data_IF_870816795642
#
_entry.id   IF_870816795642
#
_cell.length_a   1.000
_cell.length_b   1.000
_cell.length_c   1.000
_cell.angle_alpha   90.00
_cell.angle_beta   90.00
_cell.angle_gamma   90.00
#
_symmetry.space_group_name_H-M   'P 1'
#
loop_
_entity.id
_entity.type
_entity.pdbx_description
1 polymer ?
#
# COMPACT_ATOMS: atom_id res chain seq x y z
N UNK A 1 24.53 11.64 16.30
CA UNK A 1 24.99 10.41 16.60
C UNK A 1 24.09 9.05 17.19
N UNK A 2 23.10 8.89 18.07
CA UNK A 2 22.24 8.26 18.35
C UNK A 2 21.37 7.87 17.42
N UNK A 3 20.27 8.42 16.68
CA UNK A 3 19.68 8.56 15.39
C UNK A 3 20.30 8.01 14.56
N UNK A 4 21.52 8.62 14.21
CA UNK A 4 22.05 7.50 12.62
C UNK A 4 22.13 6.07 13.28
N UNK A 5 23.01 5.98 14.38
CA UNK A 5 23.10 4.08 14.50
C UNK A 5 22.12 3.56 14.74
N UNK A 6 20.92 4.23 15.27
CA UNK A 6 19.59 3.63 15.13
C UNK A 6 18.80 3.54 13.72
N UNK A 7 19.36 4.52 12.77
CA UNK A 7 18.51 4.35 11.35
C UNK A 7 19.42 3.40 10.52
N UNK A 8 21.21 3.27 10.84
CA UNK A 8 21.81 2.36 10.18
C UNK A 8 21.28 0.55 10.97
N UNK A 9 21.02 0.13 12.14
CA UNK A 9 20.54 -0.72 12.48
C UNK A 9 19.27 -0.83 12.11
N UNK A 10 18.51 0.00 11.57
CA UNK A 10 17.25 -0.53 10.99
C UNK A 10 17.24 -0.82 9.86
N UNK A 11 18.40 -0.38 8.62
CA UNK A 11 18.68 -0.64 7.42
C UNK A 11 19.47 -1.96 6.93
N UNK A 12 20.87 -2.26 8.11
CA UNK A 12 21.53 -3.20 7.68
C UNK A 12 21.48 -4.44 8.65
N UNK A 13 20.66 -3.97 9.77
CA UNK A 13 20.60 -5.08 10.94
C UNK A 13 19.11 -5.94 11.14
N UNK A 14 18.21 -4.76 10.23
CA UNK A 14 16.96 -5.48 10.87
C UNK A 14 16.44 -5.46 8.95
N UNK A 15 16.70 -5.01 8.14
CA UNK A 15 16.38 -4.76 6.72
C UNK A 15 15.08 -3.88 5.93
N UNK A 16 14.91 -3.08 7.05
CA UNK A 16 13.55 -2.32 7.22
C UNK A 16 13.57 -1.32 5.33
N UNK A 17 12.42 -1.28 4.82
CA UNK A 17 12.50 -0.41 3.51
C UNK A 17 12.81 1.05 3.99
N UNK A 18 13.47 1.61 2.81
CA UNK A 18 13.88 3.16 2.94
C UNK A 18 13.26 3.82 3.40
N UNK A 19 11.71 3.39 2.96
CA UNK A 19 10.43 4.19 3.35
C UNK A 19 10.19 4.05 4.74
N UNK A 20 10.24 2.75 5.45
CA UNK A 20 10.45 2.90 6.64
C UNK A 20 11.35 3.12 7.46
N UNK A 21 12.55 3.45 7.43
CA UNK A 21 13.75 4.47 7.74
C UNK A 21 13.52 5.95 7.62
N UNK A 22 13.13 6.41 6.97
CA UNK A 22 12.81 7.71 6.57
C UNK A 22 11.74 8.44 7.75
N UNK A 23 10.36 7.51 7.28
CA UNK A 23 9.06 7.67 8.95
C UNK A 23 9.91 7.73 9.98
N UNK A 24 10.78 6.88 10.04
CA UNK A 24 11.20 6.80 11.94
C UNK A 24 11.86 7.80 11.74
N UNK A 25 13.05 8.07 11.21
CA UNK A 25 13.69 9.26 10.89
C UNK A 25 13.35 10.77 11.50
N UNK A 26 12.04 11.03 10.77
CA UNK A 26 11.46 11.92 10.42
C UNK A 26 10.62 12.21 11.99
N UNK A 27 10.12 11.35 12.16
CA UNK A 27 9.39 10.98 13.48
C UNK A 27 10.58 11.83 14.87
N UNK A 28 11.50 10.92 14.96
CA UNK A 28 12.92 11.15 15.88
C UNK A 28 13.18 12.28 16.00
N UNK A 29 13.62 13.17 14.53
CA UNK A 29 13.89 14.60 14.34
C UNK A 29 13.01 15.45 14.96
N UNK A 30 11.56 14.93 14.65
CA UNK A 30 10.70 15.59 14.99
C UNK A 30 10.19 15.63 16.52
N UNK A 31 10.61 14.64 17.37
CA UNK A 31 11.12 14.90 18.70
C UNK A 31 11.79 15.14 19.36
N UNK A 32 13.40 15.44 19.03
CA UNK A 32 14.17 15.62 18.81
C UNK A 32 14.05 17.45 19.16
N UNK A 33 13.67 17.48 18.10
CA UNK A 33 13.72 19.29 17.97
C UNK A 33 12.56 19.58 18.74
N UNK A 34 11.10 19.33 18.96
CA UNK A 34 10.18 19.78 20.20
C UNK A 34 11.05 19.44 22.26
N UNK A 35 11.62 17.99 22.32
CA UNK A 35 12.61 18.55 23.29
C UNK A 35 13.20 19.71 23.53
N UNK A 36 14.45 19.55 22.67
CA UNK A 36 15.24 20.73 22.82
C UNK A 36 14.95 21.94 22.93
N UNK A 37 13.80 22.42 22.10
CA UNK A 37 13.56 23.78 21.89
C UNK A 37 12.49 23.59 23.13
N UNK A 38 12.34 22.92 24.28
CA UNK A 38 12.11 23.16 25.50
C UNK A 38 13.08 23.65 26.47
N UNK A 39 14.26 22.68 26.37
CA UNK A 39 15.34 22.86 27.06
C UNK A 39 16.14 22.45 26.46
N UNK A 40 17.09 23.60 26.08
CA UNK A 40 18.59 23.03 24.88
C UNK A 40 19.75 22.26 25.47
N UNK A 41 20.00 21.77 26.61
CA UNK A 41 20.46 21.16 27.38
C UNK A 41 19.88 19.98 27.63
N UNK A 42 19.08 19.60 26.79
CA UNK A 42 18.54 17.97 27.08
C UNK A 42 18.44 17.08 25.83
N UNK A 43 19.43 15.78 26.67
CA UNK A 43 19.74 14.55 25.57
C UNK A 43 18.71 13.90 25.32
N UNK A 44 18.92 12.35 24.87
CA UNK A 44 18.07 11.78 24.82
C UNK A 44 18.20 10.49 25.88
N UNK A 45 19.10 10.78 26.70
CA UNK A 45 19.40 10.25 27.70
C UNK A 45 18.63 10.46 29.10
N UNK A 46 18.26 12.13 29.22
CA UNK A 46 17.96 12.89 29.89
C UNK A 46 15.87 12.75 29.65
N UNK A 47 15.34 12.29 28.92
CA UNK A 47 14.11 12.19 28.20
C UNK A 47 13.73 11.19 29.23
N UNK A 48 12.26 11.45 29.83
CA UNK A 48 11.45 10.61 30.50
C UNK A 48 10.09 10.77 29.80
N UNK A 49 9.34 10.04 30.86
CA UNK A 49 8.29 8.97 30.25
C UNK A 49 6.70 10.71 29.91
N UNK A 50 6.90 11.48 30.79
CA UNK A 50 6.56 12.97 30.87
C UNK A 50 6.41 13.70 29.43
N UNK A 51 8.10 13.71 29.08
CA UNK A 51 8.08 14.49 27.94
C UNK A 51 7.53 13.89 26.94
N UNK A 52 7.58 12.68 26.82
CA UNK A 52 6.81 11.70 25.55
C UNK A 52 5.35 11.93 25.72
N UNK A 53 4.29 11.90 26.86
CA UNK A 53 3.18 12.24 27.20
C UNK A 53 2.87 13.80 26.48
N UNK A 54 3.52 14.70 26.79
CA UNK A 54 3.27 16.45 26.43
C UNK A 54 3.76 16.47 25.01
N UNK A 55 4.23 15.85 24.71
CA UNK A 55 4.62 15.43 22.76
C UNK A 55 3.62 14.72 22.53
N UNK A 56 2.86 14.10 22.78
CA UNK A 56 1.90 13.24 22.05
C UNK A 56 0.79 14.17 22.16
N UNK A 57 0.27 15.31 23.45
CA UNK A 57 -0.36 16.08 23.63
C UNK A 57 -0.21 17.34 22.89
N UNK A 58 0.55 17.90 22.39
CA UNK A 58 1.19 18.47 21.65
C UNK A 58 0.99 18.69 20.02
N UNK A 59 1.24 17.22 19.88
CA UNK A 59 0.84 16.80 18.44
C UNK A 59 -0.62 16.74 18.26
N UNK A 60 -1.12 16.00 19.33
CA UNK A 60 -2.98 16.43 18.90
C UNK A 60 -3.45 17.50 19.10
N UNK A 61 -3.11 18.50 19.88
CA UNK A 61 -3.30 20.04 20.05
C UNK A 61 -3.22 20.83 18.72
N UNK A 62 -2.28 20.41 18.11
CA UNK A 62 -2.36 20.43 16.50
C UNK A 62 -2.94 20.18 15.32
N UNK A 63 -3.67 18.88 16.13
CA UNK A 63 -4.64 18.47 15.25
C UNK A 63 -4.42 17.16 14.61
N UNK A 64 -3.49 16.65 14.80
CA UNK A 64 -2.76 15.28 13.57
C UNK A 64 -3.57 13.91 14.67
N UNK A 65 -3.73 13.19 13.26
CA UNK A 65 -4.38 12.26 13.72
C UNK A 65 -4.16 11.05 14.63
N UNK A 66 -4.90 10.42 15.54
CA UNK A 66 -4.32 9.61 16.13
C UNK A 66 -3.66 8.25 15.96
N UNK A 67 -3.61 8.18 14.55
CA UNK A 67 -3.33 6.87 13.83
C UNK A 67 -1.74 7.65 13.54
N UNK A 68 -1.65 8.96 13.07
CA UNK A 68 -0.30 9.65 12.70
C UNK A 68 0.68 9.48 14.53
N UNK A 69 -0.10 10.42 15.43
CA UNK A 69 0.29 10.17 16.74
C UNK A 69 1.14 8.70 17.26
N UNK A 70 0.09 7.79 16.90
CA UNK A 70 0.42 6.32 17.26
C UNK A 70 1.71 5.64 16.37
N UNK A 71 2.17 6.05 15.30
CA UNK A 71 3.00 5.87 14.19
C UNK A 71 4.18 6.41 14.59
N UNK A 72 4.24 7.46 15.23
CA UNK A 72 5.16 8.48 15.78
C UNK A 72 5.45 7.71 17.17
N UNK A 73 4.91 7.38 17.72
CA UNK A 73 5.49 7.03 19.33
C UNK A 73 6.24 5.39 19.00
N UNK A 74 5.63 5.15 18.20
CA UNK A 74 6.23 3.38 17.10
C UNK A 74 7.76 4.02 17.32
N UNK A 75 7.77 4.94 16.70
CA UNK A 75 9.15 5.43 16.10
C UNK A 75 9.68 5.20 17.20
N UNK A 76 9.32 5.86 18.13
CA UNK A 76 10.78 6.74 19.57
C UNK A 76 10.33 5.33 20.61
N UNK A 77 9.27 4.32 20.56
CA UNK A 77 9.38 3.13 21.46
C UNK A 77 10.27 1.88 20.71
N UNK A 78 10.82 2.07 19.09
CA UNK A 78 11.50 1.33 18.69
C UNK A 78 13.09 1.72 19.07
N UNK A 79 13.72 2.91 18.65
CA UNK A 79 14.74 3.67 18.80
C UNK A 79 14.99 3.57 20.79
N UNK A 80 14.01 3.79 21.33
CA UNK A 80 14.25 3.51 23.22
C UNK A 80 14.78 2.35 23.37
N UNK A 81 14.02 1.51 22.99
CA UNK A 81 14.49 -0.44 22.87
C UNK A 81 16.02 -0.47 22.41
N UNK A 82 15.50 0.24 21.02
CA UNK A 82 17.64 0.08 20.54
C UNK A 82 19.00 0.49 21.50
N UNK A 83 18.43 1.75 21.69
CA UNK A 83 19.14 2.65 22.64
C UNK A 83 19.27 1.81 24.43
N UNK A 84 18.30 1.17 24.51
CA UNK A 84 18.73 0.50 25.76
C UNK A 84 19.22 -0.64 25.72
N UNK A 85 18.98 -1.06 24.52
CA UNK A 85 20.02 -2.73 24.15
C UNK A 85 21.50 -2.59 24.10
N UNK A 86 21.32 -1.20 23.46
CA UNK A 86 23.06 -0.84 23.21
C UNK A 86 23.64 -0.47 24.40
N UNK A 87 23.25 -0.14 25.47
CA UNK A 87 23.00 0.20 26.90
C UNK A 87 23.61 1.75 27.02
N UNK A 88 23.31 2.69 25.39
CA UNK A 88 23.09 4.48 25.23
C UNK A 88 22.21 4.96 25.92
N UNK A 89 21.29 4.44 26.89
CA UNK A 89 20.34 4.88 28.05
C UNK A 89 20.23 3.43 29.10
N UNK A 90 19.75 4.10 30.37
CA UNK A 90 19.46 3.47 31.43
C UNK A 90 18.44 2.96 31.56
N UNK A 91 16.89 3.45 30.76
CA UNK A 91 16.04 3.44 31.02
C UNK A 91 15.02 3.39 29.66
N UNK A 92 14.20 2.38 29.24
CA UNK A 92 13.06 2.75 27.82
C UNK A 92 12.16 3.97 28.32
N UNK A 93 11.92 4.97 28.47
CA UNK A 93 11.00 6.04 29.14
C UNK A 93 9.37 5.63 28.02
N UNK A 94 9.72 5.34 27.28
CA UNK A 94 8.34 5.48 26.45
C UNK A 94 7.32 3.77 26.66
N UNK A 95 8.09 3.07 27.59
CA UNK A 95 7.74 1.58 27.91
C UNK A 95 6.20 1.85 28.19
N UNK A 96 5.93 2.58 29.44
CA UNK A 96 4.13 2.68 29.65
C UNK A 96 3.60 3.44 28.96
N UNK A 97 4.04 4.15 28.01
CA UNK A 97 3.49 5.96 27.32
C UNK A 97 2.29 4.82 26.89
N UNK A 98 1.37 5.60 26.79
CA UNK A 98 -0.27 5.07 25.80
C UNK A 98 -0.33 6.06 24.68
N UNK A 99 -0.35 5.47 23.42
CA UNK A 99 -0.98 6.28 22.41
C UNK A 99 -2.13 6.65 22.12
N UNK A 100 -3.11 7.94 21.79
CA UNK A 100 -3.93 8.15 21.63
C UNK A 100 -5.11 6.56 21.28
N UNK A 101 -6.72 6.39 21.77
CA UNK A 101 -7.41 5.60 21.24
C UNK A 101 -7.38 6.15 19.50
N UNK A 102 -6.86 4.98 18.39
CA UNK A 102 -7.35 5.05 17.39
C UNK A 102 -9.35 4.70 16.87
N UNK A 103 -9.70 5.58 16.38
CA UNK A 103 -10.61 5.23 16.20
C UNK A 103 -10.53 3.84 14.75
N UNK A 104 -11.61 3.17 14.36
CA UNK A 104 -12.16 1.97 13.66
C UNK A 104 -12.96 2.42 12.91
N UNK A 105 -12.80 3.36 11.87
CA UNK A 105 -13.96 3.48 10.93
C UNK A 105 -14.30 2.06 9.83
N UNK A 106 -15.29 1.80 9.64
CA UNK A 106 -15.76 1.08 8.92
C UNK A 106 -14.98 0.82 7.77
N UNK A 107 -14.52 -0.17 6.95
CA UNK A 107 -14.24 -0.69 5.82
C UNK A 107 -14.34 0.39 4.93
N UNK A 108 -14.07 1.34 3.75
CA UNK A 108 -14.85 1.80 2.98
C UNK A 108 -14.89 1.08 1.72
N UNK A 109 -15.79 0.05 0.67
CA UNK A 109 -15.83 -0.38 -0.63
C UNK A 109 -16.51 0.24 -1.49
N UNK A 110 -16.86 0.01 -2.86
CA UNK A 110 -17.42 0.44 -3.58
C UNK A 110 -18.24 -0.91 -4.14
N UNK A 111 -19.75 -0.14 -4.35
CA UNK A 111 -20.54 -1.26 -4.57
C UNK A 111 -20.90 -1.73 -6.15
N UNK A 112 -21.11 -3.23 -6.31
CA UNK A 112 -20.52 -3.36 -8.19
C UNK A 112 -21.31 -2.91 -8.92
N UNK A 113 -22.51 -2.40 -8.46
CA UNK A 113 -23.54 -1.39 -9.23
C UNK A 113 -22.23 -0.02 -9.44
N UNK A 114 -21.64 0.68 -8.90
CA UNK A 114 -21.10 1.57 -9.03
C UNK A 114 -19.54 1.39 -9.59
N UNK A 115 -19.05 0.07 -9.63
CA UNK A 115 -17.42 -0.63 -10.02
C UNK A 115 -18.48 -1.06 -11.94
N UNK A 116 -19.79 -0.94 -12.26
CA UNK A 116 -20.41 -1.14 -13.70
C UNK A 116 -20.37 0.34 -14.31
N UNK A 117 -21.07 0.89 -13.36
CA UNK A 117 -21.02 2.09 -13.79
C UNK A 117 -19.76 2.72 -14.49
N UNK A 118 -18.58 2.40 -13.42
CA UNK A 118 -17.42 3.42 -13.63
C UNK A 118 -16.79 2.43 -15.10
N UNK A 119 -16.96 1.40 -14.87
CA UNK A 119 -16.02 0.10 -16.09
C UNK A 119 -16.86 0.28 -17.05
N UNK A 120 -18.40 0.29 -17.15
CA UNK A 120 -19.05 -0.25 -18.77
C UNK A 120 -19.42 0.98 -18.85
N UNK A 121 -19.84 2.16 -18.96
CA UNK A 121 -20.18 3.46 -19.36
C UNK A 121 -19.69 4.03 -20.44
N UNK A 122 -19.74 4.07 -21.96
CA UNK A 122 -18.51 4.57 -22.35
C UNK A 122 -18.25 6.10 -22.15
N UNK A 123 -19.36 6.70 -21.35
CA UNK A 123 -18.73 8.27 -21.22
C UNK A 123 -17.78 8.69 -19.82
N UNK A 124 -17.61 7.75 -19.61
CA UNK A 124 -16.64 7.64 -18.44
C UNK A 124 -15.29 7.59 -18.79
N UNK A 125 -14.91 7.53 -20.37
CA UNK A 125 -13.70 7.35 -20.30
C UNK A 125 -13.56 7.67 -21.66
N UNK A 126 -12.11 8.20 -22.06
CA UNK A 126 -11.95 8.83 -23.49
C UNK A 126 -11.75 7.42 -24.19
N UNK A 127 -11.10 7.99 -25.49
CA UNK A 127 -10.45 7.06 -26.29
C UNK A 127 -8.58 7.22 -26.00
N UNK A 128 -8.24 8.64 -25.82
CA UNK A 128 -7.00 8.79 -25.20
C UNK A 128 -6.13 7.93 -24.47
N UNK A 129 -4.96 7.48 -24.92
CA UNK A 129 -3.87 6.98 -24.36
C UNK A 129 -4.23 7.15 -23.09
N UNK A 130 -4.32 8.38 -22.05
CA UNK A 130 -4.41 8.86 -21.07
C UNK A 130 -5.77 7.78 -20.15
N UNK A 131 -6.95 8.03 -21.02
CA UNK A 131 -8.36 7.61 -20.60
C UNK A 131 -8.20 5.72 -20.47
N UNK A 132 -7.36 4.96 -21.75
CA UNK A 132 -7.40 3.76 -21.62
C UNK A 132 -6.59 3.65 -20.71
N UNK A 133 -5.59 3.85 -20.31
CA UNK A 133 -4.33 3.78 -19.03
C UNK A 133 -5.32 3.82 -17.75
N UNK A 134 -6.07 4.42 -17.68
CA UNK A 134 -6.64 5.19 -16.34
C UNK A 134 -7.90 4.19 -16.18
N UNK A 135 -8.43 3.62 -17.50
CA UNK A 135 -9.69 2.91 -17.19
C UNK A 135 -9.08 1.58 -16.89
N UNK A 136 -7.66 0.99 -17.76
CA UNK A 136 -6.85 -0.31 -17.05
C UNK A 136 -6.71 -0.62 -15.67
N UNK A 137 -5.75 0.64 -15.45
CA UNK A 137 -5.11 0.77 -13.86
C UNK A 137 -6.72 0.09 -13.14
N UNK A 138 -7.88 0.67 -13.31
CA UNK A 138 -9.13 1.00 -12.13
C UNK A 138 -9.59 -0.48 -12.52
N UNK A 139 -9.60 -1.05 -13.50
CA UNK A 139 -9.87 -2.70 -13.66
C UNK A 139 -8.64 -3.84 -12.87
N UNK A 140 -7.85 -3.43 -13.41
CA UNK A 140 -6.68 -3.91 -12.53
C UNK A 140 -6.78 -4.37 -11.22
N UNK A 141 -6.60 -2.60 -10.44
CA UNK A 141 -7.08 -3.09 -9.21
C UNK A 141 -8.49 -3.48 -8.68
N UNK A 142 -9.35 -3.69 -9.02
CA UNK A 142 -10.95 -3.95 -9.27
C UNK A 142 -10.71 -5.74 -9.32
N UNK A 143 -10.07 -6.23 -10.67
CA UNK A 143 -10.21 -7.74 -10.45
C UNK A 143 -9.12 -8.66 -10.19
N UNK A 144 -8.01 -7.82 -9.24
CA UNK A 144 -7.10 -8.65 -9.10
C UNK A 144 -6.72 -8.19 -7.69
N UNK A 145 -6.77 -7.07 -7.21
CA UNK A 145 -6.88 -6.63 -5.79
C UNK A 145 -5.64 -6.34 -5.01
N UNK A 146 -3.96 -5.78 -6.57
CA UNK A 146 -2.94 -6.06 -6.01
C UNK A 146 -2.81 -4.50 -5.42
N UNK A 147 -1.89 -4.63 -4.56
CA UNK A 147 -1.20 -3.37 -3.86
C UNK A 147 -0.75 -2.66 -5.23
N UNK A 148 -1.29 -0.87 -4.59
CA UNK A 148 -0.31 0.28 -5.41
C UNK A 148 1.18 0.38 -5.45
N UNK A 149 1.90 -0.60 -4.61
CA UNK A 149 3.33 -0.36 -4.74
C UNK A 149 3.53 -2.19 -5.99
N UNK A 150 2.84 -2.44 -5.98
CA UNK A 150 2.67 -3.92 -6.55
C UNK A 150 2.59 -3.80 -8.43
N UNK A 151 1.39 -2.55 -8.43
CA UNK A 151 1.02 -2.19 -10.04
C UNK A 151 1.84 -1.26 -10.19
N UNK A 152 2.78 -0.43 -9.40
CA UNK A 152 3.92 0.45 -10.30
C UNK A 152 4.71 -0.35 -10.22
N UNK A 153 5.30 -1.21 -9.75
CA UNK A 153 6.10 -2.56 -10.07
C UNK A 153 6.35 -3.50 -11.07
N UNK A 154 5.21 -3.59 -11.81
CA UNK A 154 5.05 -4.36 -13.04
C UNK A 154 5.62 -4.10 -14.17
N UNK A 155 6.22 -4.96 -14.83
CA UNK A 155 6.99 -5.25 -15.91
C UNK A 155 6.20 -5.90 -17.17
N UNK A 156 5.92 -6.10 -18.39
CA UNK A 156 5.48 -6.67 -19.41
C UNK A 156 5.65 -7.70 -19.25
N UNK A 157 6.54 -8.42 -18.78
CA UNK A 157 7.32 -9.64 -18.71
C UNK A 157 6.37 -10.59 -17.49
N UNK A 158 5.73 -9.47 -16.60
CA UNK A 158 4.90 -9.85 -15.55
C UNK A 158 3.35 -10.46 -15.90
N UNK A 159 2.93 -10.07 -16.95
CA UNK A 159 1.58 -10.22 -17.21
C UNK A 159 1.52 -11.64 -18.44
N UNK A 160 0.74 -12.79 -18.13
CA UNK A 160 1.09 -14.14 -19.12
C UNK A 160 -0.74 -14.10 -19.39
N UNK A 161 -0.59 -13.33 -20.74
CA UNK A 161 -2.03 -13.50 -21.33
C UNK A 161 -2.59 -15.00 -21.58
N UNK A 162 -1.55 -15.98 -21.93
CA UNK A 162 -2.38 -17.26 -22.00
C UNK A 162 -2.96 -17.89 -21.08
N UNK A 163 -2.28 -17.66 -20.04
CA UNK A 163 -3.04 -18.38 -18.65
C UNK A 163 -3.78 -17.06 -18.08
N UNK A 164 -3.82 -16.18 -18.52
CA UNK A 164 -4.34 -15.19 -17.78
C UNK A 164 -4.03 -14.65 -16.55
N UNK A 165 -2.82 -14.60 -16.20
CA UNK A 165 -2.54 -14.45 -14.63
C UNK A 165 -1.15 -13.45 -14.67
N UNK A 166 -1.08 -12.71 -13.55
CA UNK A 166 -0.48 -11.47 -13.04
C UNK A 166 0.76 -12.48 -12.26
N UNK A 167 1.93 -11.90 -12.24
CA UNK A 167 3.24 -12.36 -11.31
C UNK A 167 3.07 -10.99 -10.55
N UNK A 168 3.33 -10.93 -9.31
CA UNK A 168 3.20 -9.94 -8.41
C UNK A 168 4.08 -9.71 -7.89
N UNK A 169 5.43 -9.03 -7.23
CA UNK A 169 6.36 -9.19 -6.31
C UNK A 169 5.79 -8.20 -5.12
N UNK A 170 5.87 -8.44 -4.10
CA UNK A 170 5.48 -8.10 -2.94
C UNK A 170 6.30 -7.45 -2.41
N UNK A 171 5.89 -7.76 -0.73
CA UNK A 171 6.70 -6.82 0.31
C UNK A 171 8.25 -8.06 0.72
N UNK A 172 9.52 -7.52 0.84
CA UNK A 172 10.70 -9.03 0.88
C UNK A 172 11.04 -9.56 -0.44
N UNK A 173 10.52 -9.09 -1.63
CA UNK A 173 10.63 -10.05 -2.87
C UNK A 173 9.83 -10.80 -2.94
N UNK A 174 8.70 -11.36 -1.93
CA UNK A 174 7.72 -12.14 -2.31
C UNK A 174 7.36 -12.10 -3.37
N UNK A 175 7.03 -13.51 -4.59
CA UNK A 175 6.29 -12.98 -5.70
C UNK A 175 4.84 -14.44 -5.21
N UNK A 176 3.87 -13.81 -6.24
CA UNK A 176 2.89 -14.44 -5.93
C UNK A 176 1.70 -14.49 -7.52
N UNK A 177 1.26 -15.51 -7.95
CA UNK A 177 0.41 -15.27 -9.49
C UNK A 177 -1.23 -15.09 -8.68
N UNK A 178 -1.71 -14.18 -9.27
CA UNK A 178 -2.77 -13.58 -9.24
C UNK A 178 -3.34 -13.62 -10.73
N UNK A 179 -4.95 -14.06 -10.43
CA UNK A 179 -5.96 -14.05 -12.14
C UNK A 179 -6.33 -13.77 -12.11
N UNK A 180 -6.67 -13.44 -13.72
CA UNK A 180 -7.21 -12.23 -14.20
C UNK A 180 -8.41 -12.59 -15.51
N UNK A 181 -9.61 -11.68 -15.54
CA UNK A 181 -10.40 -12.11 -16.50
C UNK A 181 -10.38 -11.84 -17.77
N UNK A 182 -11.04 -12.09 -18.66
CA UNK A 182 -11.15 -11.49 -19.77
C UNK A 182 -11.46 -10.52 -20.12
N UNK A 183 -11.84 -9.72 -19.44
CA UNK A 183 -12.04 -8.02 -19.68
C UNK A 183 -10.71 -7.57 -19.17
N UNK A 184 -9.96 -7.48 -18.42
CA UNK A 184 -8.91 -7.31 -17.79
C UNK A 184 -7.55 -7.44 -18.82
N UNK A 185 -7.92 -8.56 -19.62
CA UNK A 185 -7.02 -8.78 -20.70
C UNK A 185 -7.17 -8.22 -22.02
N UNK A 186 -8.03 -8.30 -22.33
CA UNK A 186 -8.62 -7.49 -23.58
C UNK A 186 -7.90 -5.60 -23.36
N UNK A 187 -8.12 -4.91 -22.25
CA UNK A 187 -7.98 -4.33 -21.71
C UNK A 187 -6.38 -3.76 -21.83
N UNK A 188 -5.48 -4.61 -21.27
CA UNK A 188 -4.62 -4.89 -21.17
C UNK A 188 -3.59 -4.67 -22.22
N UNK A 189 -4.29 -5.65 -23.06
CA UNK A 189 -3.87 -5.77 -24.76
C UNK A 189 -3.64 -4.22 -25.31
N UNK A 190 -5.31 -3.40 -25.35
CA UNK A 190 -5.73 -2.24 -25.97
C UNK A 190 -4.46 -1.11 -25.62
N UNK A 191 -4.27 -1.12 -23.58
CA UNK A 191 -3.45 -0.12 -23.80
C UNK A 191 -2.08 -0.13 -23.83
N UNK A 192 -1.14 -1.71 -23.99
CA UNK A 192 -0.12 -2.39 -24.57
C UNK A 192 0.02 -1.21 -25.72
N UNK A 193 -1.09 -2.10 -26.64
CA UNK A 193 -0.54 -1.24 -28.06
C UNK A 193 -0.70 -0.16 -28.14
N UNK A 194 -1.78 0.84 -27.41
CA UNK A 194 -1.39 2.25 -27.45
C UNK A 194 -0.04 3.27 -26.99
N UNK A 195 0.32 2.47 -25.79
CA UNK A 195 1.25 2.60 -25.15
C UNK A 195 2.50 2.49 -26.25
N UNK A 196 2.55 1.62 -27.11
CA UNK A 196 4.05 1.13 -27.78
C UNK A 196 3.92 2.40 -29.02
N UNK A 197 2.46 2.85 -29.53
CA UNK A 197 2.42 3.38 -30.47
C UNK A 197 3.00 4.71 -30.56
N UNK A 198 2.67 5.23 -28.96
CA UNK A 198 3.59 6.35 -28.59
C UNK A 198 4.66 6.92 -29.34
N UNK A 199 4.92 7.98 -30.03
CA UNK A 199 6.10 8.51 -30.18
C UNK A 199 7.59 8.87 -28.79
N UNK A 200 7.35 8.48 -28.26
CA UNK A 200 8.32 8.59 -26.99
C UNK A 200 9.04 7.48 -26.29
N UNK A 201 10.82 8.04 -26.18
CA UNK A 201 11.72 6.98 -25.71
C UNK A 201 10.81 6.21 -24.33
N UNK A 202 11.02 5.10 -24.16
CA UNK A 202 10.00 4.36 -23.23
C UNK A 202 11.40 3.83 -22.07
N UNK A 203 10.89 3.92 -20.64
CA UNK A 203 11.33 3.13 -20.23
C UNK A 203 10.83 1.48 -19.62
N UNK A 204 11.56 0.89 -19.28
CA UNK A 204 10.95 -0.85 -18.60
C UNK A 204 9.77 -0.09 -17.65
N UNK A 205 8.71 -1.14 -17.85
CA UNK A 205 7.61 -0.81 -16.66
C UNK A 205 6.39 -1.03 -17.73
N UNK A 206 5.57 -1.85 -16.67
CA UNK A 206 3.85 -1.93 -17.55
C UNK A 206 3.11 -0.60 -18.17
N UNK A 207 3.12 0.26 -16.96
CA UNK A 207 2.54 1.06 -16.81
C UNK A 207 3.40 2.25 -16.78
N UNK A 208 3.22 3.25 -18.00
CA UNK A 208 4.18 4.41 -18.25
C UNK A 208 3.24 5.43 -17.91
N UNK A 209 3.80 6.55 -17.91
CA UNK A 209 3.20 8.56 -17.80
C UNK A 209 3.15 9.00 -18.85
N UNK A 210 3.34 10.19 -19.17
CA UNK A 210 2.58 10.88 -20.26
C UNK A 210 4.48 10.89 -21.13
N UNK A 211 5.40 10.99 -19.84
CA UNK A 211 6.52 11.30 -20.60
C UNK A 211 7.44 9.82 -20.91
N UNK A 212 6.64 8.97 -21.30
CA UNK A 212 7.66 7.38 -21.53
C UNK A 212 7.90 6.49 -19.79
N UNK A 213 7.97 7.31 -18.76
CA UNK A 213 8.96 6.82 -17.98
C UNK A 213 7.74 6.31 -17.05
N UNK A 214 8.29 5.24 -16.28
CA UNK A 214 7.40 4.19 -15.19
C UNK A 214 6.13 4.80 -14.55
N UNK A 215 5.10 4.73 -14.02
CA UNK A 215 4.23 5.40 -13.72
C UNK A 215 4.59 5.09 -12.36
N UNK A 216 4.17 6.77 -11.75
CA UNK A 216 4.67 7.11 -9.77
C UNK A 216 3.53 6.42 -8.99
N UNK A 217 3.82 6.08 -7.69
CA UNK A 217 2.54 5.95 -6.74
C UNK A 217 1.02 7.69 -7.10
N UNK A 218 2.06 8.71 -6.69
CA UNK A 218 1.60 9.82 -6.43
C UNK A 218 0.28 9.61 -7.73
N UNK A 219 0.95 9.55 -8.98
CA UNK A 219 -0.08 9.60 -10.55
C UNK A 219 -1.08 8.60 -10.26
N UNK A 220 -0.78 7.07 -9.64
CA UNK A 220 -1.94 6.01 -9.87
C UNK A 220 -2.96 6.84 -8.91
N UNK A 221 -2.75 7.50 -7.96
CA UNK A 221 -3.46 7.72 -6.28
C UNK A 221 -4.76 9.35 -6.98
N UNK A 222 -4.07 9.87 -7.79
CA UNK A 222 -4.77 10.97 -8.50
C UNK A 222 -5.52 9.99 -9.57
N UNK A 223 -5.12 9.39 -11.12
CA UNK A 223 -5.92 8.54 -11.75
C UNK A 223 -6.74 7.95 -10.84
N UNK A 224 -7.06 6.93 -9.81
CA UNK A 224 -7.67 5.97 -9.14
C UNK A 224 -8.93 7.19 -8.77
N UNK A 225 -8.18 8.25 -7.71
CA UNK A 225 -9.05 9.32 -7.39
C UNK A 225 -10.13 10.03 -8.25
N UNK A 226 -9.57 10.26 -9.24
CA UNK A 226 -10.38 10.85 -10.10
C UNK A 226 -11.65 10.13 -11.11
N UNK A 227 -11.15 8.76 -10.93
CA UNK A 227 -11.99 8.14 -11.89
C UNK A 227 -13.63 7.54 -10.64
N UNK A 228 -12.77 7.37 -9.58
CA UNK A 228 -13.74 6.49 -8.72
C UNK A 228 -14.98 8.02 -8.19
N UNK A 229 -14.08 9.29 -8.35
CA UNK A 229 -15.09 10.81 -7.93
C UNK A 229 -15.73 10.99 -8.84
N UNK A 230 -16.42 10.38 -9.55
CA UNK A 230 -16.98 10.25 -10.74
C UNK A 230 -18.22 9.51 -10.32
N UNK A 231 -18.10 8.48 -9.58
CA UNK A 231 -19.57 7.79 -9.39
C UNK A 231 -19.88 7.25 -7.96
N UNK A 232 -19.04 8.04 -7.33
CA UNK A 232 -19.28 7.56 -5.78
C UNK A 232 -18.71 8.84 -5.45
N UNK A 233 -19.53 9.30 -3.84
CA UNK A 233 -19.66 10.33 -3.10
C UNK A 233 -18.77 10.29 -1.95
N UNK A 234 -18.13 8.99 -1.56
CA UNK A 234 -16.93 8.68 -0.70
C UNK A 234 -15.93 9.74 -0.11
N UNK A 235 -15.63 9.76 0.78
CA UNK A 235 -14.45 10.85 1.17
C UNK A 235 -13.27 10.25 0.69
N UNK A 236 -13.43 8.91 1.10
CA UNK A 236 -11.85 7.97 0.69
C UNK A 236 -11.86 7.50 -0.82
N UNK A 237 -11.25 8.04 -1.45
CA UNK A 237 -10.88 6.77 -3.05
C UNK A 237 -9.51 6.95 -3.44
N UNK A 238 -9.30 5.61 -2.99
CA UNK A 238 -8.11 5.49 -3.20
C UNK A 238 -7.76 3.82 -3.77
N UNK A 239 -6.50 3.72 -4.47
CA UNK A 239 -6.08 1.94 -4.37
C UNK A 239 -6.67 0.89 -3.24
N UNK A 240 -6.30 1.12 -2.22
CA UNK A 240 -6.91 0.72 -1.12
C UNK A 240 -8.33 0.51 -1.27
N UNK A 241 -9.19 1.36 -1.33
CA UNK A 241 -11.23 1.23 -1.73
C UNK A 241 -10.78 -0.14 -2.68
N UNK A 242 -10.56 -0.15 -4.07
CA UNK A 242 -10.95 -0.80 -5.11
C UNK A 242 -10.13 -2.09 -5.02
N UNK A 243 -9.11 -2.11 -3.84
CA UNK A 243 -8.48 -3.46 -3.61
C UNK A 243 -9.97 -4.15 -2.13
N UNK A 244 -10.03 -3.57 -1.20
CA UNK A 244 -11.22 -3.44 -0.43
C UNK A 244 -12.30 -4.10 -1.14
N UNK A 245 -12.62 -3.73 -2.19
CA UNK A 245 -14.17 -3.84 -2.92
C UNK A 245 -13.94 -5.18 -3.97
N UNK A 246 -13.04 -5.33 -4.51
CA UNK A 246 -12.82 -6.54 -4.57
C UNK A 246 -12.45 -7.69 -3.36
N UNK A 247 -12.18 -7.55 -2.34
CA UNK A 247 -12.58 -8.48 -1.53
C UNK A 247 -13.77 -9.17 -0.96
N UNK A 248 -14.64 -7.93 -0.66
CA UNK A 248 -15.57 -8.05 -0.37
C UNK A 248 -16.41 -8.63 -1.56
N UNK A 249 -16.65 -7.70 -2.53
CA UNK A 249 -17.17 -8.63 -3.65
C UNK A 249 -16.88 -10.48 -3.87
N UNK A 250 -15.36 -10.91 -3.69
CA UNK A 250 -15.25 -12.15 -3.68
C UNK A 250 -16.03 -13.15 -2.54
N UNK A 251 -15.57 -12.25 -1.21
CA UNK A 251 -16.87 -12.76 -0.54
C UNK A 251 -17.90 -12.92 -0.26
N UNK A 252 -18.81 -11.93 -0.84
CA UNK A 252 -20.42 -11.59 -1.17
C UNK A 252 -20.80 -13.01 -2.00
N UNK A 253 -19.83 -13.32 -2.76
CA UNK A 253 -20.07 -13.83 -4.04
C UNK A 253 -19.49 -15.50 -3.49
N UNK A 254 -19.29 -15.83 -2.26
CA UNK A 254 -19.36 -17.00 -1.83
C UNK A 254 -17.85 -17.52 -2.02
N UNK A 255 -16.72 -17.16 -1.65
CA UNK A 255 -15.37 -16.97 -1.80
C UNK A 255 -14.83 -17.23 -0.20
N UNK A 256 -14.40 -18.40 -0.30
CA UNK A 256 -13.37 -18.51 1.67
C UNK A 256 -12.56 -17.15 1.63
N UNK A 257 -12.76 -17.07 3.56
CA UNK A 257 -12.56 -15.60 3.53
C UNK A 257 -10.51 -16.15 3.39
N UNK A 258 -10.05 -17.64 3.16
CA UNK A 258 -8.15 -18.24 3.43
C UNK A 258 -8.24 -17.71 2.01
N UNK A 259 -9.33 -18.43 0.98
CA UNK A 259 -8.41 -18.22 -0.63
C UNK A 259 -8.36 -16.37 -1.12
N UNK A 260 -9.62 -15.82 -0.35
CA UNK A 260 -9.49 -14.46 -0.39
C UNK A 260 -8.13 -13.96 0.22
N UNK A 261 -7.60 -13.76 1.24
CA UNK A 261 -6.32 -13.90 1.60
C UNK A 261 -5.42 -14.30 0.69
N UNK A 262 -5.01 -15.36 0.31
CA UNK A 262 -3.93 -15.77 -0.54
C UNK A 262 -4.02 -15.09 -1.40
N UNK A 263 -5.27 -15.01 -2.36
CA UNK A 263 -4.56 -13.98 -3.45
C UNK A 263 -4.45 -12.75 -3.48
N UNK A 264 -4.77 -11.60 -1.86
CA UNK A 264 -4.24 -10.62 -1.35
C UNK A 264 -2.62 -10.60 -1.07
N UNK A 265 -2.41 -11.60 -0.67
CA UNK A 265 -0.91 -12.25 -0.31
C UNK A 265 -0.75 -11.07 0.82
N UNK A 266 -1.81 -11.42 1.70
CA UNK A 266 -1.84 -11.15 3.38
C UNK A 266 -0.40 -12.42 4.34
N UNK A 267 0.33 -12.14 4.71
CA UNK A 267 0.73 -12.56 5.25
C UNK A 267 0.22 -12.76 6.64
N UNK A 268 -0.24 -14.48 7.08
CA UNK A 268 -0.39 -14.64 8.16
C UNK A 268 0.52 -15.54 8.84
N UNK A 269 1.48 -14.98 10.14
CA UNK A 269 2.73 -15.81 10.50
C UNK A 269 2.69 -17.16 10.65
N UNK A 270 2.65 -17.95 9.39
CA UNK A 270 3.39 -19.46 9.55
C UNK A 270 3.35 -19.79 8.19
N UNK A 271 4.54 -20.38 7.57
CA UNK A 271 4.61 -21.03 6.51
C UNK A 271 4.73 -20.70 5.51
N UNK A 272 5.91 -20.61 4.95
CA UNK A 272 6.46 -20.74 3.33
C UNK A 272 5.94 -21.70 2.57
N UNK A 273 4.27 -21.75 2.73
CA UNK A 273 4.42 -22.74 1.69
C UNK A 273 4.73 -22.28 0.12
N UNK A 274 5.52 -23.15 -0.47
CA UNK A 274 5.50 -23.34 -1.75
C UNK A 274 4.55 -23.10 -2.34
N UNK A 275 4.02 -22.19 -3.37
CA UNK A 275 2.50 -22.78 -4.26
C UNK A 275 2.77 -23.80 -5.52
N UNK A 276 2.27 -24.91 -4.87
CA UNK A 276 2.44 -25.89 -6.12
C UNK A 276 1.13 -25.53 -6.69
N UNK A 277 1.44 -25.95 -8.09
CA UNK A 277 0.57 -26.15 -9.24
C UNK A 277 -0.90 -25.80 -8.97
N UNK A 278 -1.11 -27.20 -8.20
CA UNK A 278 -2.38 -27.97 -7.39
C UNK A 278 -3.20 -26.44 -6.73
N UNK A 279 -2.37 -25.50 -5.63
CA UNK A 279 -2.63 -24.46 -5.24
C UNK A 279 -3.31 -23.34 -5.73
N UNK A 280 -2.91 -23.11 -6.89
CA UNK A 280 -3.16 -22.11 -7.87
C UNK A 280 -4.34 -22.21 -8.58
N UNK A 281 -4.39 -23.51 -9.29
CA UNK A 281 -5.42 -23.72 -10.14
C UNK A 281 -6.68 -23.91 -9.27
N UNK A 282 -6.96 -23.86 -7.54
CA UNK A 282 -7.64 -24.25 -6.90
C UNK A 282 -8.45 -22.35 -6.65
N UNK A 283 -7.31 -21.42 -6.40
CA UNK A 283 -7.32 -20.31 -6.05
C UNK A 283 -7.90 -19.67 -7.54
N UNK A 284 -7.44 -20.39 -8.51
CA UNK A 284 -8.63 -19.78 -10.23
C UNK A 284 -10.13 -19.92 -10.17
N UNK A 285 -10.18 -21.28 -9.75
CA UNK A 285 -11.33 -21.48 -9.60
C UNK A 285 -12.16 -20.78 -8.51
N UNK A 286 -12.00 -20.60 -7.55
CA UNK A 286 -12.54 -19.62 -6.26
C UNK A 286 -12.69 -18.21 -7.35
N UNK A 287 -11.69 -17.99 -8.04
CA UNK A 287 -11.60 -16.37 -8.62
C UNK A 287 -13.12 -16.55 -9.44
N UNK A 288 -12.97 -17.40 -10.63
CA UNK A 288 -13.68 -17.38 -11.67
C UNK A 288 -15.20 -17.64 -11.40
N UNK A 289 -15.28 -18.28 -10.34
CA UNK A 289 -16.61 -18.48 -9.64
C UNK A 289 -17.22 -17.51 -8.61
N UNK A 290 -16.26 -16.62 -8.03
CA UNK A 290 -17.04 -15.58 -6.93
C UNK A 290 -16.75 -14.03 -7.78
N UNK A 291 -15.45 -13.57 -8.71
CA UNK A 291 -15.14 -12.56 -9.09
C UNK A 291 -16.13 -12.05 -9.93
N UNK A 292 -17.24 -10.90 -9.75
CA UNK A 292 -17.98 -10.27 -10.85
C UNK A 292 -17.55 -10.37 -12.04
N UNK A 293 -16.47 -10.25 -12.53
CA UNK A 293 -15.86 -9.90 -13.90
C UNK A 293 -14.55 -10.85 -14.15
N UNK A 294 -14.61 -12.24 -13.85
CA UNK A 294 -13.79 -13.20 -13.92
C UNK A 294 -14.15 -13.31 -15.63
#
# INVERSE_FOLDING_TARGET
MMIEDFLNYLRYERNRSELTVRNYERSLRDFESYFKNRESHLSWESVDSDMIRDWIESMMDKGDMASTVNNCLCAVRSFFRFALARKMVRRDPSYNVKGPKKQKPLPQFMKESEMDRLIDLPQMWGETYKDVRARTIIILFYETGIRLAELVGLDDSDVDFVNHQLKVTGKRNKQRIVPFGEELKQTLADYMRQRDEQPLKREEGLFLNDKGRRITRNQVEVIVRKGLSQVTTMKKRSPHVLRHSFATAMLNNGAGLESVRKLLGHESVATTEIYTHTTFEQLKRVYENAHPRA
#
